data_IF_180430388125
#
_entry.id   IF_180430388125
#
_cell.length_a   1.000
_cell.length_b   1.000
_cell.length_c   1.000
_cell.angle_alpha   90.00
_cell.angle_beta   90.00
_cell.angle_gamma   90.00
#
_symmetry.space_group_name_H-M   'P 1'
#
loop_
_entity.id
_entity.type
_entity.pdbx_description
1 polymer ?
#
# COMPACT_ATOMS: atom_id res chain seq x y z
N UNK A 1 -16.72 -11.99 7.71
CA UNK A 1 -16.26 -10.75 7.79
C UNK A 1 -14.93 -10.23 7.45
N UNK A 2 -15.02 -9.50 6.30
CA UNK A 2 -13.49 -8.79 6.14
C UNK A 2 -13.36 -7.54 6.96
N UNK A 3 -12.40 -7.12 7.62
CA UNK A 3 -11.68 -5.99 8.77
C UNK A 3 -10.80 -5.54 8.01
N UNK A 4 -10.67 -4.56 8.32
CA UNK A 4 -9.54 -3.29 7.57
C UNK A 4 -8.61 -2.69 8.94
N UNK A 5 -7.49 -2.88 8.69
CA UNK A 5 -6.57 -2.37 9.90
C UNK A 5 -5.07 -2.14 9.85
N UNK A 6 -4.60 -1.40 10.58
CA UNK A 6 -3.24 -1.04 9.99
C UNK A 6 -2.52 -2.12 10.27
N UNK A 7 -0.96 -2.34 9.59
CA UNK A 7 0.18 -3.76 9.99
C UNK A 7 1.10 -3.18 10.67
N UNK A 8 1.51 -4.18 11.62
CA UNK A 8 2.46 -4.30 12.26
C UNK A 8 4.00 -4.76 11.22
N UNK A 9 5.08 -5.03 12.04
CA UNK A 9 5.86 -5.97 11.39
C UNK A 9 5.79 -7.34 11.33
N UNK A 10 5.04 -7.98 12.40
CA UNK A 10 4.50 -9.51 12.21
C UNK A 10 3.90 -9.60 10.85
N UNK A 11 3.41 -8.72 10.54
CA UNK A 11 2.59 -9.03 9.36
C UNK A 11 3.56 -9.38 7.82
N UNK A 12 4.95 -9.07 8.48
CA UNK A 12 5.60 -9.11 6.88
C UNK A 12 5.34 -10.42 5.90
N UNK A 13 5.39 -11.40 6.42
CA UNK A 13 5.50 -12.16 5.78
C UNK A 13 4.05 -11.92 4.81
N UNK A 14 2.96 -12.27 5.16
CA UNK A 14 1.72 -11.99 4.76
C UNK A 14 1.31 -10.63 3.55
N UNK A 15 2.47 -9.46 3.96
CA UNK A 15 2.58 -8.20 3.27
C UNK A 15 3.14 -8.83 2.33
N UNK A 16 4.02 -9.22 2.02
CA UNK A 16 5.27 -9.87 1.01
C UNK A 16 4.20 -10.48 0.24
N UNK A 17 3.69 -11.69 0.79
CA UNK A 17 2.93 -12.21 -0.51
C UNK A 17 1.50 -11.55 -0.89
N UNK A 18 0.61 -10.64 -0.17
CA UNK A 18 -0.13 -9.88 -1.75
C UNK A 18 0.06 -8.87 -2.51
N UNK A 19 1.59 -8.54 -1.67
CA UNK A 19 2.50 -7.49 -2.93
C UNK A 19 2.90 -8.27 -3.76
N UNK A 20 3.21 -9.16 -4.32
CA UNK A 20 4.02 -10.06 -5.31
C UNK A 20 2.88 -10.80 -5.95
N UNK A 21 2.00 -11.08 -5.39
CA UNK A 21 0.32 -11.69 -5.79
C UNK A 21 0.04 -10.17 -7.21
N UNK A 22 0.14 -8.96 -6.58
CA UNK A 22 -0.58 -7.88 -7.36
C UNK A 22 0.17 -7.64 -8.42
N UNK A 23 1.62 -7.91 -7.86
CA UNK A 23 2.80 -7.32 -8.65
C UNK A 23 2.81 -8.76 -9.68
N UNK A 24 2.83 -9.76 -9.88
CA UNK A 24 2.37 -10.76 -11.34
C UNK A 24 1.35 -10.37 -12.10
N UNK A 25 0.20 -10.12 -10.88
CA UNK A 25 -1.37 -9.32 -12.09
C UNK A 25 -0.86 -8.34 -12.97
N UNK A 26 -0.42 -7.28 -12.05
CA UNK A 26 -0.04 -5.64 -12.89
C UNK A 26 0.59 -5.87 -13.76
N UNK A 27 1.66 -6.55 -13.95
CA UNK A 27 2.83 -6.71 -15.01
C UNK A 27 2.66 -7.86 -15.91
N UNK A 28 1.51 -9.06 -15.72
CA UNK A 28 1.47 -10.06 -16.51
C UNK A 28 1.85 -10.80 -16.45
N UNK A 29 3.01 -11.62 -15.49
CA UNK A 29 3.90 -12.67 -15.08
C UNK A 29 3.35 -14.20 -15.56
N UNK A 30 4.04 -14.36 -16.23
CA UNK A 30 4.12 -15.96 -16.24
C UNK A 30 4.29 -16.58 -15.51
N UNK A 31 3.85 -17.63 -15.08
CA UNK A 31 3.49 -18.60 -13.64
C UNK A 31 5.13 -19.11 -13.84
N UNK A 32 6.25 -19.19 -14.40
CA UNK A 32 7.77 -19.28 -14.02
C UNK A 32 8.47 -18.31 -14.06
N UNK A 33 7.64 -17.58 -14.29
CA UNK A 33 8.43 -15.92 -13.66
C UNK A 33 8.52 -15.56 -12.37
N UNK A 34 10.35 -15.42 -12.27
CA UNK A 34 10.49 -14.76 -10.39
C UNK A 34 10.72 -13.79 -10.77
N UNK A 35 10.53 -13.22 -9.33
CA UNK A 35 10.80 -11.79 -9.08
C UNK A 35 12.52 -11.56 -8.36
N UNK A 36 13.06 -10.66 -9.21
CA UNK A 36 14.76 -10.09 -8.96
C UNK A 36 14.53 -10.77 -7.11
N UNK A 37 15.74 -11.13 -6.81
CA UNK A 37 16.08 -11.16 -5.29
C UNK A 37 16.00 -9.77 -4.86
N UNK A 38 16.91 -8.41 -5.55
CA UNK A 38 16.43 -7.13 -5.27
C UNK A 38 14.72 -6.73 -5.11
N UNK A 39 14.56 -7.20 -5.87
CA UNK A 39 12.77 -6.54 -5.73
C UNK A 39 12.14 -6.74 -4.72
N UNK A 40 12.50 -8.49 -3.96
CA UNK A 40 11.80 -8.56 -3.03
C UNK A 40 12.42 -8.50 -1.16
N UNK A 41 13.75 -8.12 -1.70
CA UNK A 41 14.28 -7.62 -0.35
C UNK A 41 14.56 -6.24 -0.43
N UNK A 42 14.59 -5.21 -1.05
CA UNK A 42 13.95 -4.05 -0.61
C UNK A 42 12.46 -3.34 -1.07
N UNK A 43 11.23 -4.41 -0.97
CA UNK A 43 10.33 -4.65 -0.39
C UNK A 43 9.98 -5.00 0.32
N UNK A 44 11.04 -5.86 1.52
CA UNK A 44 10.23 -6.68 2.93
C UNK A 44 11.27 -5.15 3.71
N UNK A 45 12.57 -4.63 3.15
CA UNK A 45 12.93 -3.94 3.64
C UNK A 45 11.81 -2.42 4.05
N UNK A 46 11.53 -2.18 2.92
CA UNK A 46 10.81 -0.47 3.26
C UNK A 46 9.46 -0.98 3.49
N UNK A 47 8.94 -2.03 3.91
CA UNK A 47 7.75 -2.27 4.51
C UNK A 47 8.08 -2.33 5.91
N UNK A 48 9.21 -2.56 6.53
CA UNK A 48 9.51 -2.53 7.67
C UNK A 48 9.93 -1.50 8.70
N UNK A 49 10.78 -0.76 7.89
CA UNK A 49 11.77 0.73 8.41
C UNK A 49 11.13 1.24 7.54
N UNK A 50 10.43 1.53 6.52
CA UNK A 50 10.28 2.73 4.95
C UNK A 50 9.35 3.71 5.41
N UNK A 51 9.08 4.84 5.29
CA UNK A 51 8.66 6.13 6.05
C UNK A 51 6.88 6.04 4.95
N UNK A 52 6.38 5.08 5.54
CA UNK A 52 4.54 4.80 4.63
C UNK A 52 4.20 3.89 5.84
N UNK A 53 3.24 4.12 5.96
CA UNK A 53 1.75 3.23 6.70
C UNK A 53 1.11 2.51 5.55
N UNK A 54 0.28 0.94 5.81
CA UNK A 54 0.15 0.23 5.12
C UNK A 54 -1.35 -0.07 5.81
N UNK A 55 -2.46 -0.37 5.38
CA UNK A 55 -3.56 -1.48 5.82
C UNK A 55 -3.67 -2.52 4.87
N UNK A 56 -4.09 -3.56 5.67
CA UNK A 56 -4.90 -4.97 5.01
C UNK A 56 -5.90 -5.35 4.95
N UNK A 57 -6.79 -5.92 4.98
CA UNK A 57 -8.11 -6.63 4.52
C UNK A 57 -7.99 -7.71 4.65
N UNK A 58 -8.85 -8.35 5.98
CA UNK A 58 -8.18 -9.42 6.48
C UNK A 58 -9.99 -10.03 6.20
N UNK A 59 -10.03 -11.10 5.48
CA UNK A 59 -10.90 -12.21 6.11
C UNK A 59 -10.63 -13.37 7.01
N UNK A 60 -10.57 -13.17 8.14
CA UNK A 60 -10.53 -14.21 9.03
C UNK A 60 -9.02 -14.32 9.19
N UNK A 61 -7.70 -15.34 8.90
CA UNK A 61 -6.36 -15.44 9.55
C UNK A 61 -6.01 -14.35 7.43
N UNK A 62 -7.27 -14.84 6.63
CA UNK A 62 -6.17 -14.62 4.87
C UNK A 62 -6.42 -12.97 4.73
N UNK A 63 -5.20 -12.53 4.15
CA UNK A 63 -5.07 -10.84 3.91
C UNK A 63 -5.77 -11.27 1.57
N UNK A 64 -6.74 -10.20 1.83
CA UNK A 64 -7.57 -10.45 0.82
C UNK A 64 -7.48 -9.02 -0.23
N UNK A 65 -6.67 -8.05 0.71
CA UNK A 65 -6.61 -6.65 0.03
C UNK A 65 -5.42 -6.08 0.87
N UNK A 66 -4.70 -4.78 0.04
CA UNK A 66 -3.62 -3.97 0.91
C UNK A 66 -3.85 -2.49 0.17
N UNK A 67 -3.38 -1.78 0.94
CA UNK A 67 -3.00 -0.40 0.25
C UNK A 67 -1.79 0.51 1.12
N UNK A 68 -0.70 1.23 0.85
CA UNK A 68 -0.22 1.78 0.95
C UNK A 68 0.04 3.24 0.94
N UNK A 69 0.76 4.11 1.56
CA UNK A 69 1.08 5.39 1.30
C UNK A 69 2.40 5.22 1.98
N UNK A 70 3.11 6.32 0.71
CA UNK A 70 4.53 6.61 1.15
C UNK A 70 4.45 8.09 1.78
N UNK A 71 5.17 8.39 2.53
CA UNK A 71 5.56 10.03 2.75
C UNK A 71 6.72 10.50 2.49
N UNK A 72 6.70 11.47 1.47
CA UNK A 72 7.86 12.05 1.11
C UNK A 72 7.88 13.88 1.64
N UNK A 73 8.98 14.37 1.66
CA UNK A 73 9.36 15.90 2.10
C UNK A 73 10.08 16.33 0.64
N UNK A 74 9.19 17.05 -0.21
CA UNK A 74 10.25 17.93 -1.15
C UNK A 74 10.09 19.19 -0.72
N UNK A 75 10.70 20.00 -1.53
CA UNK A 75 11.13 21.52 -1.35
C UNK A 75 10.05 22.39 -1.23
N UNK A 76 9.44 23.11 -0.03
CA UNK A 76 8.18 23.48 0.50
C UNK A 76 7.70 24.55 -0.50
N UNK A 77 6.48 25.34 -1.10
CA UNK A 77 6.25 26.01 -1.67
C UNK A 77 5.31 26.89 -1.05
N UNK A 78 4.87 28.20 -1.91
CA UNK A 78 3.80 28.65 -0.65
C UNK A 78 2.36 27.99 -0.75
N UNK A 79 2.05 27.31 -1.59
CA UNK A 79 0.75 26.45 -1.19
C UNK A 79 0.95 25.71 -0.32
N UNK A 80 2.27 24.77 -0.34
CA UNK A 80 2.95 23.50 0.84
C UNK A 80 3.70 24.14 1.42
N UNK A 81 3.30 24.47 2.40
CA UNK A 81 5.04 25.48 3.24
C UNK A 81 5.86 24.02 4.07
N UNK A 82 5.32 23.58 4.35
CA UNK A 82 6.08 22.03 5.00
C UNK A 82 6.84 21.22 3.89
N UNK A 83 5.99 21.05 2.59
CA UNK A 83 6.45 20.16 1.70
C UNK A 83 6.44 18.68 1.84
N UNK A 84 5.75 18.88 3.33
CA UNK A 84 5.10 17.34 3.48
C UNK A 84 4.17 16.69 2.64
N UNK A 85 4.11 15.26 1.39
CA UNK A 85 3.50 14.56 0.92
C UNK A 85 3.39 13.40 1.08
N UNK A 86 1.93 12.96 0.51
CA UNK A 86 2.34 12.37 0.52
C UNK A 86 1.73 11.41 -0.81
N UNK A 87 2.56 9.83 -1.16
CA UNK A 87 1.91 8.90 -2.20
C UNK A 87 1.27 7.77 -2.01
N UNK A 88 -0.09 7.57 -2.79
CA UNK A 88 -0.62 6.31 -1.95
C UNK A 88 -0.89 5.39 -3.46
N UNK A 89 -0.06 4.00 -3.21
CA UNK A 89 0.21 3.22 -3.99
C UNK A 89 -0.18 1.63 -3.15
N UNK A 90 0.00 0.59 -4.09
CA UNK A 90 -0.35 -0.56 -3.54
C UNK A 90 -0.91 -0.86 -3.38
N UNK A 91 -2.47 -0.41 -4.01
CA UNK A 91 -3.72 -0.38 -4.04
C UNK A 91 -4.09 -1.86 -4.36
N UNK A 92 -4.61 -3.30 -3.95
CA UNK A 92 -4.92 -4.15 -4.75
C UNK A 92 -5.92 -4.74 -3.60
N UNK A 93 -6.94 -5.17 -4.78
CA UNK A 93 -8.35 -6.41 -3.61
C UNK A 93 -8.07 -7.39 -4.80
N UNK A 94 -8.13 -8.69 -3.56
CA UNK A 94 -8.09 -9.64 -4.78
C UNK A 94 -9.87 -10.06 -5.42
N UNK A 95 -9.34 -10.89 -6.80
CA UNK A 95 -10.32 -10.50 -7.36
C UNK A 95 -12.30 -10.95 -6.66
N UNK A 96 -11.92 -11.77 -5.89
CA UNK A 96 -13.46 -12.61 -4.93
C UNK A 96 -13.82 -11.61 -4.65
N UNK A 97 -12.89 -10.41 -3.70
CA UNK A 97 -13.31 -9.27 -3.25
C UNK A 97 -13.81 -8.12 -3.41
N UNK A 98 -13.67 -8.03 -4.85
CA UNK A 98 -14.11 -6.64 -5.34
C UNK A 98 -15.62 -6.15 -5.23
N UNK A 99 -15.96 -4.96 -5.46
CA UNK A 99 -17.24 -4.52 -5.50
C UNK A 99 -17.74 -4.67 -4.41
N UNK A 100 -17.20 -4.79 -3.06
CA UNK A 100 -17.24 -4.82 -1.88
C UNK A 100 -17.38 -2.91 -0.85
N UNK A 101 -16.14 -2.28 -1.94
CA UNK A 101 -16.05 -1.06 -1.35
C UNK A 101 -14.51 -1.02 0.11
N UNK A 102 -14.18 -2.39 -0.33
CA UNK A 102 -13.09 -2.61 0.80
C UNK A 102 -11.71 -1.50 0.33
N UNK A 103 -11.52 -1.49 -1.79
CA UNK A 103 -10.31 -0.39 -1.23
C UNK A 103 -10.64 1.02 -0.96
N UNK A 104 -11.85 1.56 -1.31
CA UNK A 104 -12.00 2.52 -1.07
C UNK A 104 -11.95 2.86 1.00
N UNK A 105 -12.69 1.81 1.49
CA UNK A 105 -11.99 1.52 3.09
C UNK A 105 -10.64 2.14 3.07
N UNK A 106 -9.75 0.97 2.62
CA UNK A 106 -8.23 1.11 3.16
C UNK A 106 -8.01 2.66 2.79
N UNK A 107 -8.15 3.15 1.38
CA UNK A 107 -7.55 4.75 1.06
C UNK A 107 -8.63 5.20 1.93
N UNK A 108 -9.83 5.61 2.09
CA UNK A 108 -9.98 6.32 3.25
C UNK A 108 -9.12 6.50 4.14
N UNK A 109 -9.07 5.45 4.89
CA UNK A 109 -8.17 5.20 6.09
C UNK A 109 -6.95 6.19 6.02
N UNK A 110 -6.39 5.40 5.07
CA UNK A 110 -4.83 6.03 4.84
C UNK A 110 -4.90 7.51 4.26
N UNK A 111 -6.01 7.64 4.07
CA UNK A 111 -5.93 9.42 3.64
C UNK A 111 -6.04 10.26 4.83
N UNK A 112 -6.59 10.20 6.10
CA UNK A 112 -6.83 10.54 7.34
C UNK A 112 -5.48 10.52 8.02
N UNK A 113 -4.86 9.28 7.98
CA UNK A 113 -3.50 9.39 8.43
C UNK A 113 -2.59 10.36 7.74
N UNK A 114 -2.52 10.34 6.52
CA UNK A 114 -1.70 11.72 6.17
C UNK A 114 -2.46 12.76 6.12
N UNK A 115 -3.24 12.97 6.31
CA UNK A 115 -3.87 14.30 7.09
C UNK A 115 -3.29 14.67 8.48
N UNK A 116 -3.33 13.34 9.13
CA UNK A 116 -3.20 13.40 10.70
C UNK A 116 -1.56 13.68 10.77
N UNK A 117 -0.74 13.26 9.81
CA UNK A 117 0.76 13.77 9.63
C UNK A 117 1.53 15.30 8.69
N UNK A 118 0.17 15.98 8.88
CA UNK A 118 0.31 16.97 7.81
C UNK A 118 0.78 16.97 6.66
N UNK A 119 0.07 16.02 5.63
CA UNK A 119 0.34 16.25 4.36
C UNK A 119 -0.69 17.00 3.75
N UNK A 120 0.05 17.69 2.72
CA UNK A 120 -1.03 18.55 1.88
C UNK A 120 -1.57 18.41 0.48
N UNK A 121 -0.92 17.50 0.46
CA UNK A 121 -1.08 16.91 -1.11
C UNK A 121 -0.62 14.90 -1.22
N UNK A 122 -1.66 15.18 -1.61
CA UNK A 122 -2.10 12.98 -1.72
C UNK A 122 -1.75 13.10 -3.08
N UNK A 123 -0.75 12.03 -3.84
CA UNK A 123 -0.59 11.79 -4.84
C UNK A 123 -1.13 9.93 -5.46
N UNK A 124 -1.09 9.85 -6.66
CA UNK A 124 -2.00 8.63 -6.79
C UNK A 124 -1.39 7.63 -7.92
N UNK A 125 -0.32 6.73 -8.15
CA UNK A 125 -0.60 5.93 -9.57
C UNK A 125 -1.42 5.28 -9.96
N UNK A 126 -1.82 4.97 -11.11
CA UNK A 126 -2.99 4.82 -11.26
C UNK A 126 -3.18 3.48 -12.60
N UNK A 127 -3.42 2.38 -12.64
CA UNK A 127 -2.78 1.67 -14.03
C UNK A 127 -4.63 1.92 -14.89
N UNK A 128 -4.32 2.09 -15.64
CA UNK A 128 -5.80 1.86 -16.46
C UNK A 128 -5.90 0.79 -16.97
#
# INVERSE_FOLDING_TARGET
>A
MVKIRKTSASDIEKLMNVRLEMLRIVNDMKDDQEFSEELINHSREYFLTGDQDTVVAEDGEKVVGCASISYITIMPTYNHPTGRRAHLMNVYTNEAYRRQGIARKMVSQLIDEAKKRGCTEISLDATL
#
